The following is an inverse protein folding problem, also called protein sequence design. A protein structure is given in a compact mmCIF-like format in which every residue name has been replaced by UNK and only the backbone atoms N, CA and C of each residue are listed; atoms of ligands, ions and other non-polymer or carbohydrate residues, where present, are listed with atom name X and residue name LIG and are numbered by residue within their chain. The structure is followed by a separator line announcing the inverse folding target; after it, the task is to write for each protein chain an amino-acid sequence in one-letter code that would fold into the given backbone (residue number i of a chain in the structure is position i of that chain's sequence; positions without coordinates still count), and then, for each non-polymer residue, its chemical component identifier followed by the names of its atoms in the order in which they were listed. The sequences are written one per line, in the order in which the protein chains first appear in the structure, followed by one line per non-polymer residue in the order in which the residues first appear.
data_IF_807142826137
#
_entry.id   IF_807142826137
#
_cell.length_a   1.000
_cell.length_b   1.000
_cell.length_c   1.000
_cell.angle_alpha   90.00
_cell.angle_beta   90.00
_cell.angle_gamma   90.00
#
_symmetry.space_group_name_H-M   'P 1'
#
loop_
_entity.id
_entity.type
_entity.pdbx_description
1 polymer ?
#
# COMPACT_ATOMS: atom_id res chain seq x y z
N UNK A 1 23.32 72.19 -1.30
CA UNK A 1 22.07 71.41 -0.90
C UNK A 1 22.29 69.79 -1.90
N UNK A 2 22.70 68.86 -1.04
CA UNK A 2 22.35 68.06 -1.46
C UNK A 2 21.69 67.01 -0.75
N UNK A 3 20.26 66.59 -1.33
CA UNK A 3 19.23 65.66 -0.57
C UNK A 3 20.03 64.19 -0.73
N UNK A 4 20.54 63.72 0.24
CA UNK A 4 20.69 61.91 0.19
C UNK A 4 19.49 61.35 0.60
N UNK A 5 18.69 60.41 -0.44
CA UNK A 5 18.20 59.36 -0.04
C UNK A 5 18.26 58.82 0.02
N UNK A 6 17.94 57.78 1.68
CA UNK A 6 18.29 56.62 2.30
C UNK A 6 17.32 55.59 1.71
N UNK A 7 17.29 55.07 1.11
CA UNK A 7 16.96 53.68 0.47
C UNK A 7 16.88 52.53 1.82
N UNK A 8 16.00 52.18 2.46
CA UNK A 8 16.15 51.34 3.43
C UNK A 8 14.96 49.89 2.86
N UNK A 9 15.93 49.05 2.32
CA UNK A 9 15.23 47.60 2.07
C UNK A 9 15.04 46.82 2.98
N UNK A 10 13.62 46.80 3.08
CA UNK A 10 13.03 45.64 4.51
C UNK A 10 13.57 43.92 3.66
N UNK A 11 14.36 43.32 4.25
CA UNK A 11 14.47 42.16 3.82
C UNK A 11 13.27 41.05 4.24
N UNK A 12 12.53 40.53 3.85
CA UNK A 12 11.32 40.05 4.34
C UNK A 12 11.98 38.33 4.27
N UNK A 13 12.19 37.90 5.40
CA UNK A 13 12.80 36.41 6.04
C UNK A 13 12.07 35.37 5.85
N UNK A 14 11.65 34.88 4.92
CA UNK A 14 10.15 33.87 5.02
C UNK A 14 11.22 32.68 5.81
N UNK A 15 10.73 32.46 6.97
CA UNK A 15 11.18 31.19 7.72
C UNK A 15 10.50 30.03 7.56
N UNK A 16 11.24 29.37 6.67
CA UNK A 16 10.19 27.62 6.26
C UNK A 16 10.88 26.81 7.41
N UNK A 17 9.55 26.82 8.34
CA UNK A 17 9.84 25.26 9.44
C UNK A 17 9.61 24.51 8.61
N UNK A 18 10.79 23.76 8.46
CA UNK A 18 11.24 22.49 8.17
C UNK A 18 10.42 21.60 9.17
N UNK A 19 9.41 21.16 9.13
CA UNK A 19 8.70 20.07 10.09
C UNK A 19 10.19 18.80 10.10
N UNK A 20 10.40 18.85 11.63
CA UNK A 20 11.31 17.63 10.94
C UNK A 20 10.91 16.46 11.31
N UNK A 21 10.94 15.44 10.46
CA UNK A 21 10.57 14.25 9.71
C UNK A 21 10.48 13.15 11.26
N UNK A 22 9.25 12.56 11.59
CA UNK A 22 9.34 12.09 13.01
C UNK A 22 9.00 10.30 12.98
N UNK A 23 10.34 9.45 12.73
CA UNK A 23 10.40 8.27 12.69
C UNK A 23 9.58 7.15 13.68
N UNK A 24 8.67 6.11 13.06
CA UNK A 24 8.53 4.90 14.37
C UNK A 24 9.04 3.75 14.06
N UNK A 25 9.71 2.84 15.08
CA UNK A 25 10.33 1.60 14.30
C UNK A 25 9.18 0.86 15.17
N UNK A 26 8.65 0.07 14.26
CA UNK A 26 8.41 -1.82 14.70
C UNK A 26 9.16 -2.60 14.44
N UNK A 27 9.85 -3.84 14.72
CA UNK A 27 10.23 -5.16 14.64
C UNK A 27 9.13 -6.41 15.29
N UNK A 28 9.32 -7.47 14.11
CA UNK A 28 8.81 -8.58 14.97
C UNK A 28 9.07 -9.40 15.94
N UNK A 29 8.74 -10.14 16.46
CA UNK A 29 8.85 -10.93 17.54
C UNK A 29 10.47 -11.48 17.83
N UNK A 30 10.87 -12.41 16.41
CA UNK A 30 12.10 -12.74 16.33
C UNK A 30 13.33 -11.84 15.90
N UNK A 31 12.67 -10.04 15.86
CA UNK A 31 13.50 -8.86 15.42
C UNK A 31 14.31 -8.74 14.25
N UNK A 32 13.91 -9.85 13.49
CA UNK A 32 14.82 -10.14 12.37
C UNK A 32 13.99 -9.15 11.35
N UNK A 33 13.22 -9.00 11.00
CA UNK A 33 12.01 -8.17 10.36
C UNK A 33 12.02 -6.70 11.03
N UNK A 34 12.46 -5.38 10.16
CA UNK A 34 11.88 -4.19 11.06
C UNK A 34 11.34 -3.47 9.73
N UNK A 35 10.28 -2.58 10.45
CA UNK A 35 9.48 -1.84 9.78
C UNK A 35 9.75 -0.24 10.62
N UNK A 36 10.01 0.42 9.30
CA UNK A 36 10.68 2.06 9.84
C UNK A 36 9.22 3.01 9.34
N UNK A 37 9.11 3.55 9.79
CA UNK A 37 7.41 4.42 9.28
C UNK A 37 7.35 5.84 9.73
N UNK A 38 8.26 6.81 8.36
CA UNK A 38 8.43 8.42 8.52
C UNK A 38 7.33 8.88 8.41
N UNK A 39 6.55 10.11 9.25
CA UNK A 39 5.82 10.88 9.56
C UNK A 39 6.64 12.46 8.72
N UNK A 40 6.36 13.02 7.76
CA UNK A 40 7.36 13.76 7.08
C UNK A 40 6.12 14.72 6.19
N UNK A 41 6.22 15.27 5.19
CA UNK A 41 5.55 15.44 3.96
C UNK A 41 4.60 14.86 3.94
N UNK A 42 4.94 13.37 3.59
CA UNK A 42 4.25 12.08 3.32
C UNK A 42 4.40 11.22 4.47
N UNK A 43 3.46 10.29 4.70
CA UNK A 43 3.47 8.89 5.33
C UNK A 43 4.49 8.22 4.35
N UNK A 44 5.45 7.40 5.12
CA UNK A 44 6.16 6.31 4.27
C UNK A 44 6.42 5.29 5.40
N UNK A 45 6.73 4.43 4.15
CA UNK A 45 7.11 3.02 5.00
C UNK A 45 8.70 2.30 4.42
N UNK A 46 9.30 1.45 5.34
CA UNK A 46 10.15 0.90 4.28
C UNK A 46 10.93 -0.43 5.63
N UNK A 47 11.50 -1.58 5.21
CA UNK A 47 11.70 -2.48 5.17
C UNK A 47 12.65 -3.39 5.38
N UNK A 48 13.52 -3.80 6.36
CA UNK A 48 14.76 -4.05 6.48
C UNK A 48 14.32 -5.65 6.98
N UNK A 49 14.93 -6.90 6.90
CA UNK A 49 15.46 -7.72 6.63
C UNK A 49 17.24 -8.48 7.11
N UNK A 50 16.71 -8.73 8.75
CA UNK A 50 18.62 -9.17 8.97
C UNK A 50 19.58 -7.66 8.87
N UNK A 51 18.70 -6.53 8.67
CA UNK A 51 19.64 -5.25 8.97
C UNK A 51 19.87 -4.94 7.36
N UNK A 52 19.68 -5.98 6.43
CA UNK A 52 19.27 -5.25 4.91
C UNK A 52 17.57 -4.93 4.58
N UNK A 53 18.38 -3.54 3.47
CA UNK A 53 16.65 -2.99 3.09
C UNK A 53 15.62 -3.53 2.02
N UNK A 54 14.88 -4.31 2.39
CA UNK A 54 14.13 -5.17 1.56
C UNK A 54 13.08 -4.41 0.79
N UNK A 55 12.72 -3.44 1.46
CA UNK A 55 11.54 -2.47 0.92
C UNK A 55 12.20 -1.03 1.21
N UNK A 56 12.74 -0.03 0.25
CA UNK A 56 12.91 1.61 0.66
C UNK A 56 11.50 1.59 1.09
N UNK A 57 12.04 3.53 0.99
CA UNK A 57 10.90 4.76 1.88
C UNK A 57 9.73 4.09 0.28
N UNK A 58 8.46 3.66 0.79
CA UNK A 58 7.32 3.27 0.19
C UNK A 58 6.24 4.33 0.66
N UNK A 59 5.37 5.54 -0.12
CA UNK A 59 4.27 5.57 0.25
C UNK A 59 3.12 5.49 0.31
N UNK A 60 1.79 5.88 1.26
CA UNK A 60 1.10 5.25 1.76
C UNK A 60 -0.14 6.51 1.80
N UNK A 61 -1.09 6.73 1.12
CA UNK A 61 -2.07 7.27 1.01
C UNK A 61 -3.86 7.34 1.04
N UNK A 62 -4.63 7.63 1.42
CA UNK A 62 -5.71 7.62 0.85
C UNK A 62 -6.28 9.39 0.50
N UNK A 63 -6.71 9.50 -0.39
CA UNK A 63 -7.69 10.85 -1.35
C UNK A 63 -9.26 10.35 -0.86
N UNK A 64 -9.94 11.67 -0.45
CA UNK A 64 -10.77 11.46 0.31
C UNK A 64 -11.92 12.54 -0.46
N UNK A 65 -13.18 12.31 -0.83
CA UNK A 65 -13.96 13.22 -1.87
C UNK A 65 -14.32 14.40 -1.65
N UNK A 66 -14.13 14.85 -0.28
CA UNK A 66 -14.08 16.18 0.20
C UNK A 66 -12.31 16.67 -0.22
N UNK A 67 -11.42 15.84 -0.72
CA UNK A 67 -10.14 16.54 -1.04
C UNK A 67 -9.06 16.52 -0.05
N UNK A 68 -9.51 15.63 0.99
CA UNK A 68 -8.17 15.67 1.98
C UNK A 68 -7.62 14.22 2.01
N UNK A 69 -6.50 13.94 2.34
CA UNK A 69 -5.43 12.86 1.90
C UNK A 69 -4.65 12.69 3.14
N UNK A 70 -5.15 11.52 3.58
CA UNK A 70 -4.29 11.12 4.55
C UNK A 70 -3.23 10.57 4.35
N UNK A 71 -2.01 10.92 4.88
CA UNK A 71 -0.65 10.28 4.63
C UNK A 71 -0.36 11.64 3.78
N UNK A 72 -1.09 12.66 3.42
CA UNK A 72 0.01 13.81 3.44
C UNK A 72 -0.04 14.89 4.86
N UNK A 73 0.98 15.54 4.76
CA UNK A 73 1.24 16.12 6.32
C UNK A 73 0.95 15.48 7.46
N UNK A 74 1.31 14.50 8.04
CA UNK A 74 0.54 13.36 8.65
C UNK A 74 1.21 13.70 10.08
N UNK A 75 -0.18 14.10 10.90
CA UNK A 75 0.18 14.92 12.50
C UNK A 75 -0.06 13.48 13.46
N UNK A 76 0.82 13.01 13.83
CA UNK A 76 0.55 11.66 14.70
C UNK A 76 0.34 12.37 16.42
N UNK A 77 -0.80 12.01 16.67
CA UNK A 77 -1.19 12.68 17.76
C UNK A 77 -1.49 11.37 18.92
N UNK A 78 -0.82 10.57 18.65
CA UNK A 78 -0.81 9.48 19.91
C UNK A 78 -0.32 7.89 18.81
N UNK A 79 0.35 7.50 19.87
CA UNK A 79 1.28 6.01 19.56
C UNK A 79 0.69 4.71 20.35
N UNK A 80 0.64 3.59 19.36
CA UNK A 80 0.10 2.35 20.22
C UNK A 80 0.95 1.19 19.96
N UNK A 81 1.29 0.64 20.68
CA UNK A 81 2.27 -0.85 20.73
C UNK A 81 1.64 -2.11 21.25
N UNK A 82 1.42 -2.97 20.70
CA UNK A 82 0.42 -3.96 21.57
C UNK A 82 1.68 -5.18 20.71
N UNK A 83 1.07 -6.20 21.06
CA UNK A 83 1.61 -7.87 20.87
C UNK A 83 0.81 -8.74 20.41
N UNK A 84 0.30 -9.57 20.11
CA UNK A 84 -0.36 -10.91 20.36
C UNK A 84 0.59 -11.94 20.08
N UNK A 85 0.72 -13.12 20.51
CA UNK A 85 0.95 -14.83 20.45
C UNK A 85 0.20 -15.34 21.14
N UNK A 86 -1.42 -16.07 19.95
CA UNK A 86 -2.31 -16.88 20.35
C UNK A 86 -2.15 -17.87 19.27
N UNK A 87 -3.10 -18.79 19.03
CA UNK A 87 -3.61 -19.86 18.29
C UNK A 87 -4.78 -19.55 17.89
N UNK A 88 -4.97 -19.43 16.14
CA UNK A 88 -6.02 -19.59 15.87
C UNK A 88 -6.65 -20.76 15.02
N UNK A 89 -7.80 -21.56 15.20
CA UNK A 89 -8.34 -22.63 14.53
C UNK A 89 -8.72 -22.28 13.35
N UNK A 90 -8.21 -23.13 12.56
CA UNK A 90 -8.22 -23.03 11.00
C UNK A 90 -8.98 -24.16 10.15
N UNK A 91 -9.95 -24.69 10.44
CA UNK A 91 -10.80 -26.05 10.21
C UNK A 91 -10.99 -26.33 8.53
N UNK A 92 -10.59 -25.19 7.81
CA UNK A 92 -10.61 -25.02 6.10
C UNK A 92 -9.59 -24.83 5.51
N UNK A 93 -7.76 -24.85 6.56
CA UNK A 93 -6.80 -24.78 5.69
C UNK A 93 -6.16 -26.13 5.97
N UNK A 94 -4.96 -26.47 5.31
CA UNK A 94 -4.19 -27.65 5.48
C UNK A 94 -3.47 -27.99 7.32
N UNK A 95 -3.83 -26.82 7.73
CA UNK A 95 -3.31 -27.15 9.43
C UNK A 95 -4.58 -26.04 10.33
N UNK A 96 -4.38 -27.74 11.38
CA UNK A 96 -5.56 -27.27 12.17
C UNK A 96 -6.03 -26.30 12.79
N UNK A 97 -4.87 -25.43 13.06
CA UNK A 97 -4.29 -24.51 14.02
C UNK A 97 -3.37 -23.24 13.17
N UNK A 98 -3.63 -22.33 13.21
CA UNK A 98 -2.26 -21.19 12.98
C UNK A 98 -1.79 -20.31 14.03
N UNK A 99 -0.59 -20.32 14.73
CA UNK A 99 -0.30 -19.16 15.40
C UNK A 99 0.03 -17.64 14.54
N UNK A 100 -1.19 -16.96 15.38
CA UNK A 100 -0.93 -15.34 14.99
C UNK A 100 0.16 -14.68 16.31
N UNK A 101 1.40 -14.60 15.90
CA UNK A 101 2.45 -14.28 16.24
C UNK A 101 2.94 -13.00 15.80
N UNK A 102 2.60 -11.60 16.65
CA UNK A 102 3.16 -10.13 15.95
C UNK A 102 3.32 -8.94 16.97
N UNK A 103 4.00 -8.12 16.74
CA UNK A 103 4.22 -6.94 17.02
C UNK A 103 3.46 -6.18 16.38
N UNK A 104 2.66 -5.12 16.70
CA UNK A 104 2.04 -4.06 16.27
C UNK A 104 2.37 -2.31 16.69
N UNK A 105 1.99 -1.61 15.68
CA UNK A 105 2.03 -0.33 15.77
C UNK A 105 1.50 0.32 15.24
N UNK A 106 0.10 1.01 16.07
CA UNK A 106 -0.51 2.29 15.89
C UNK A 106 -0.28 3.59 15.98
N UNK A 107 -0.33 4.18 14.45
CA UNK A 107 -0.45 5.49 15.04
C UNK A 107 -1.67 6.12 14.55
N UNK A 108 -2.01 6.95 15.81
CA UNK A 108 -3.43 7.54 15.72
C UNK A 108 -2.63 8.98 15.19
N UNK A 109 -3.34 9.50 14.21
CA UNK A 109 -3.51 10.57 13.52
C UNK A 109 -4.51 12.26 13.80
N UNK A 110 -3.87 12.87 13.52
CA UNK A 110 -5.11 14.34 13.76
C UNK A 110 -5.79 14.09 12.49
N UNK A 111 -7.40 14.19 13.41
CA UNK A 111 -8.55 14.17 12.32
C UNK A 111 -9.21 12.21 12.74
N UNK A 112 -10.04 11.98 12.45
CA UNK A 112 -10.80 10.73 12.95
C UNK A 112 -9.97 9.62 11.40
N UNK A 113 -8.49 9.13 11.78
CA UNK A 113 -7.98 8.30 11.46
C UNK A 113 -6.72 7.58 12.05
N UNK A 114 -6.33 6.66 11.70
CA UNK A 114 -4.89 5.87 11.75
C UNK A 114 -4.42 4.98 10.62
N UNK A 115 -3.19 4.60 10.89
CA UNK A 115 -2.38 3.88 10.21
C UNK A 115 -1.90 2.90 11.24
N UNK A 116 -1.75 1.45 10.32
CA UNK A 116 -1.96 0.29 12.00
C UNK A 116 -0.44 -0.65 10.87
N UNK A 117 -0.01 -0.98 11.69
CA UNK A 117 1.22 -1.92 11.28
C UNK A 117 1.10 -2.94 12.30
N UNK A 118 1.59 -4.37 11.40
CA UNK A 118 2.08 -5.71 11.67
C UNK A 118 3.38 -6.04 11.66
N UNK A 119 3.97 -6.60 12.17
CA UNK A 119 5.57 -7.10 11.86
C UNK A 119 4.97 -8.72 12.61
N UNK A 120 5.21 -9.73 11.31
CA UNK A 120 5.67 -11.20 11.92
C UNK A 120 6.54 -11.39 11.63
N UNK A 121 7.02 -12.62 12.15
CA UNK A 121 8.39 -13.32 11.78
C UNK A 121 8.60 -13.38 10.73
N UNK A 122 7.60 -13.76 9.51
CA UNK A 122 7.87 -13.92 8.18
C UNK A 122 7.14 -12.57 7.04
N UNK A 123 6.34 -11.42 7.36
CA UNK A 123 6.34 -10.54 6.45
C UNK A 123 5.80 -9.17 7.46
N UNK A 124 5.50 -8.57 7.05
CA UNK A 124 4.91 -7.19 7.66
C UNK A 124 3.71 -7.07 6.76
N UNK A 125 2.89 -5.62 7.55
CA UNK A 125 1.57 -5.63 6.36
C UNK A 125 0.97 -3.98 7.45
N UNK A 126 0.27 -3.40 6.45
CA UNK A 126 0.03 -2.13 6.99
C UNK A 126 -1.64 -1.85 6.54
N UNK A 127 -2.45 -1.23 7.13
CA UNK A 127 -3.58 -0.92 6.73
C UNK A 127 -4.18 0.89 7.16
N UNK A 128 -5.18 1.32 6.93
CA UNK A 128 -5.31 2.22 7.39
C UNK A 128 -7.14 1.91 8.31
N UNK A 129 -7.17 3.06 8.98
CA UNK A 129 -8.11 2.64 9.71
C UNK A 129 -8.97 4.05 9.75
N UNK A 130 -10.20 4.16 9.33
CA UNK A 130 -11.21 5.42 9.94
C UNK A 130 -12.11 5.02 11.05
N UNK A 131 -12.18 6.07 12.03
CA UNK A 131 -13.03 6.63 13.09
C UNK A 131 -14.25 7.63 12.65
N UNK A 132 -14.01 8.04 11.18
CA UNK A 132 -15.03 9.03 11.17
C UNK A 132 -16.57 8.64 11.04
N UNK A 133 -17.51 9.09 11.46
CA UNK A 133 -18.57 9.03 11.96
C UNK A 133 -19.63 9.40 10.64
N UNK A 134 -19.23 10.26 9.74
CA UNK A 134 -19.90 10.64 8.58
C UNK A 134 -19.56 9.60 7.34
N UNK A 135 -20.70 9.52 6.73
CA UNK A 135 -19.92 8.47 5.36
C UNK A 135 -19.36 9.71 4.44
N UNK A 136 -18.33 8.86 3.95
CA UNK A 136 -17.35 9.62 2.67
C UNK A 136 -17.20 8.73 1.88
N UNK A 137 -16.52 9.15 0.67
CA UNK A 137 -16.29 7.99 -0.58
C UNK A 137 -14.50 8.21 -0.37
N UNK A 138 -13.58 7.53 -0.56
CA UNK A 138 -12.54 7.11 -1.06
C UNK A 138 -12.27 7.06 -2.44
N UNK A 139 -11.45 8.44 -3.10
CA UNK A 139 -11.14 8.87 -4.75
C UNK A 139 -10.35 7.98 -4.84
N UNK A 140 -8.90 8.00 -4.30
CA UNK A 140 -7.92 6.49 -4.74
C UNK A 140 -6.63 6.63 -3.69
N UNK A 141 -6.24 5.39 -3.63
CA UNK A 141 -5.35 4.72 -2.71
C UNK A 141 -3.74 4.66 -3.69
N UNK A 142 -2.87 5.59 -2.21
CA UNK A 142 -1.45 5.08 -2.82
C UNK A 142 -1.16 3.66 -1.88
N UNK A 143 -0.38 2.83 -2.51
CA UNK A 143 0.04 1.94 -1.99
C UNK A 143 1.05 1.55 -3.11
N UNK A 144 2.21 2.10 -2.70
CA UNK A 144 3.60 1.78 -3.26
C UNK A 144 4.62 0.86 -2.44
N UNK A 145 5.00 0.29 -3.22
CA UNK A 145 6.46 -0.98 -2.89
C UNK A 145 7.04 -0.46 -3.81
N UNK A 146 8.51 0.32 -3.28
CA UNK A 146 9.84 0.39 -3.58
C UNK A 146 10.95 -0.43 -3.23
N UNK A 147 11.73 -0.64 -3.70
CA UNK A 147 12.98 -1.53 -3.87
C UNK A 147 14.38 -0.88 -4.18
N UNK A 148 15.17 -1.35 -2.57
CA UNK A 148 16.60 -0.45 -3.27
C UNK A 148 17.36 -0.63 -4.18
N UNK A 149 17.05 -1.75 -5.40
CA UNK A 149 17.44 -1.77 -6.87
C UNK A 149 16.46 -2.02 -7.97
N UNK A 150 17.24 -2.31 -8.97
CA UNK A 150 15.94 -3.08 -10.33
C UNK A 150 16.21 -4.51 -9.89
N UNK A 151 15.50 -5.14 -9.30
CA UNK A 151 15.28 -6.88 -8.94
C UNK A 151 14.77 -7.12 -9.79
N UNK A 152 14.79 -8.47 -9.81
CA UNK A 152 13.88 -9.35 -10.93
C UNK A 152 12.50 -9.60 -10.03
N UNK A 153 11.63 -9.63 -10.51
CA UNK A 153 10.39 -10.15 -10.45
C UNK A 153 9.50 -11.00 -10.84
N UNK A 154 8.75 -11.79 -10.27
CA UNK A 154 7.68 -12.76 -11.23
C UNK A 154 6.54 -12.39 -10.91
N UNK A 155 5.50 -12.20 -12.19
CA UNK A 155 4.36 -11.39 -11.75
C UNK A 155 3.51 -12.09 -13.19
N UNK A 156 2.42 -12.28 -12.74
CA UNK A 156 0.84 -12.58 -13.21
C UNK A 156 0.04 -11.12 -13.47
N UNK A 157 0.27 -11.08 -15.08
CA UNK A 157 -0.03 -9.74 -15.91
C UNK A 157 -1.63 -10.44 -15.96
N UNK A 158 -2.83 -9.03 -15.82
CA UNK A 158 -3.92 -9.72 -16.78
C UNK A 158 -3.82 -9.97 -18.42
N UNK A 159 -4.76 -11.18 -18.64
CA UNK A 159 -4.30 -12.06 -19.20
C UNK A 159 -5.28 -11.00 -20.50
N UNK A 160 -6.27 -10.31 -20.72
CA UNK A 160 -7.21 -9.68 -21.47
C UNK A 160 -7.25 -8.06 -20.97
N UNK A 161 -8.66 -7.28 -22.12
CA UNK A 161 -8.01 -6.01 -22.02
C UNK A 161 -6.77 -4.97 -22.51
N UNK A 162 -7.25 -4.00 -23.25
CA UNK A 162 -6.36 -2.91 -23.80
C UNK A 162 -4.83 -2.93 -23.24
N UNK A 163 -4.44 -3.10 -23.71
CA UNK A 163 -2.73 -2.30 -23.44
C UNK A 163 -2.86 -0.69 -23.37
N UNK A 164 -2.36 -0.23 -22.53
CA UNK A 164 -2.54 0.98 -21.92
C UNK A 164 -4.11 1.87 -21.47
N UNK A 165 -4.99 0.73 -21.13
CA UNK A 165 -6.13 1.47 -20.85
C UNK A 165 -6.54 -0.01 -19.71
N UNK A 166 -6.56 0.48 -18.46
CA UNK A 166 -6.55 -0.02 -16.92
C UNK A 166 -8.00 -0.55 -16.79
N UNK A 167 -9.02 0.27 -17.24
CA UNK A 167 -10.41 0.28 -17.23
C UNK A 167 -11.10 -0.74 -17.99
N UNK A 168 -10.37 -1.32 -18.89
CA UNK A 168 -11.00 -2.34 -19.74
C UNK A 168 -9.88 -3.69 -19.45
N UNK A 169 -8.56 -3.29 -18.39
CA UNK A 169 -8.07 -4.50 -17.87
C UNK A 169 -8.33 -5.17 -16.91
N UNK A 170 -9.93 -4.30 -15.85
CA UNK A 170 -10.33 -5.20 -14.73
C UNK A 170 -11.14 -5.80 -14.69
N UNK A 171 -11.89 -6.32 -16.03
CA UNK A 171 -12.56 -7.59 -16.73
C UNK A 171 -11.36 -8.81 -17.21
N UNK A 172 -11.27 -9.44 -15.78
CA UNK A 172 -9.94 -10.44 -15.74
C UNK A 172 -10.37 -12.06 -15.20
N UNK A 173 -9.99 -13.11 -15.34
CA UNK A 173 -10.01 -14.39 -15.02
C UNK A 173 -8.80 -14.56 -13.55
N UNK A 174 -8.32 -13.85 -13.15
CA UNK A 174 -6.90 -13.90 -12.43
C UNK A 174 -6.35 -15.56 -12.76
N UNK A 175 -5.94 -15.64 -14.11
CA UNK A 175 -6.00 -16.80 -15.04
C UNK A 175 -4.69 -16.36 -15.70
N UNK A 176 -3.48 -16.49 -15.99
CA UNK A 176 -2.64 -16.30 -16.53
C UNK A 176 -0.89 -17.18 -16.06
N UNK A 177 0.07 -17.14 -17.22
CA UNK A 177 1.31 -17.90 -16.78
C UNK A 177 2.00 -16.61 -16.31
N UNK A 178 2.89 -16.88 -15.40
CA UNK A 178 3.47 -15.76 -14.51
C UNK A 178 4.82 -15.63 -15.58
N UNK A 179 5.42 -14.18 -15.46
CA UNK A 179 6.24 -13.66 -16.49
C UNK A 179 7.50 -13.14 -15.36
N UNK A 180 8.75 -13.49 -15.85
CA UNK A 180 9.99 -13.00 -14.82
C UNK A 180 10.53 -12.24 -15.49
N UNK A 181 11.01 -10.89 -15.20
CA UNK A 181 11.40 -10.00 -15.68
C UNK A 181 12.60 -8.75 -14.30
N UNK A 182 13.23 -7.98 -14.93
CA UNK A 182 13.26 -6.58 -14.36
C UNK A 182 12.37 -5.79 -13.89
N UNK A 183 12.48 -4.79 -12.95
CA UNK A 183 11.34 -4.24 -11.92
C UNK A 183 10.97 -3.30 -13.59
N UNK A 184 12.30 -2.75 -13.88
CA UNK A 184 12.11 -1.69 -14.76
C UNK A 184 11.78 -2.15 -16.30
N UNK A 185 11.89 -3.35 -16.93
CA UNK A 185 11.55 -3.93 -17.72
C UNK A 185 9.85 -4.41 -18.22
N UNK A 186 9.29 -4.26 -16.72
CA UNK A 186 8.15 -4.91 -16.18
C UNK A 186 7.16 -3.82 -17.47
N UNK A 187 6.08 -4.44 -17.92
CA UNK A 187 5.03 -3.79 -19.16
C UNK A 187 4.44 -2.66 -18.29
N UNK A 188 4.18 -1.48 -18.85
CA UNK A 188 3.87 -0.37 -17.91
C UNK A 188 2.49 -0.65 -18.48
N UNK A 189 2.10 -1.00 -19.44
CA UNK A 189 0.67 -1.20 -20.32
C UNK A 189 -0.24 -2.29 -19.62
N UNK A 190 0.27 -2.69 -18.88
CA UNK A 190 -0.41 -4.07 -18.22
C UNK A 190 -0.25 -3.90 -16.94
N UNK A 191 -1.97 -4.77 -16.06
CA UNK A 191 -1.94 -4.47 -14.79
C UNK A 191 -1.23 -6.01 -14.26
N UNK A 192 -0.85 -6.17 -12.78
CA UNK A 192 -0.58 -7.35 -12.66
C UNK A 192 -1.56 -7.50 -11.43
N UNK A 193 -1.94 -8.85 -11.13
CA UNK A 193 -2.59 -9.53 -10.15
C UNK A 193 -1.96 -9.84 -8.64
N UNK A 194 -2.36 -9.85 -7.90
CA UNK A 194 -1.81 -10.68 -6.90
C UNK A 194 -2.28 -12.53 -6.72
N UNK A 195 -1.01 -13.05 -5.89
CA UNK A 195 0.33 -12.27 -5.29
C UNK A 195 1.00 -12.36 -6.46
N UNK A 196 2.29 -11.61 -6.35
CA UNK A 196 3.87 -11.42 -7.32
C UNK A 196 4.86 -11.83 -6.08
N UNK A 197 5.72 -12.01 -6.82
CA UNK A 197 7.56 -11.77 -6.14
C UNK A 197 8.56 -11.57 -6.44
N UNK A 198 9.03 -10.79 -5.79
CA UNK A 198 9.92 -10.42 -5.83
C UNK A 198 12.00 -10.83 -5.40
N UNK A 199 12.65 -10.61 -6.10
CA UNK A 199 13.43 -11.48 -5.60
C UNK A 199 14.59 -10.53 -5.02
N UNK A 200 14.71 -10.20 -3.84
CA UNK A 200 15.87 -9.02 -2.85
C UNK A 200 17.18 -9.66 -3.13
N UNK A 201 17.62 -10.69 -3.36
CA UNK A 201 18.86 -11.56 -3.27
C UNK A 201 19.06 -12.33 -2.16
N UNK A 202 19.90 -13.05 -2.10
CA UNK A 202 20.18 -13.75 -1.04
C UNK A 202 19.67 -14.88 -0.80
N UNK A 203 18.94 -15.55 -1.51
CA UNK A 203 17.98 -16.43 -1.39
C UNK A 203 16.60 -15.81 -0.41
N UNK A 204 16.70 -14.84 -0.49
CA UNK A 204 15.43 -13.65 -0.13
C UNK A 204 14.48 -13.41 -0.58
N UNK A 205 12.98 -13.62 -1.28
CA UNK A 205 12.05 -13.34 -1.72
C UNK A 205 11.34 -12.13 -1.00
N UNK A 206 10.25 -11.30 -1.42
CA UNK A 206 9.01 -10.77 -0.90
C UNK A 206 7.95 -10.94 -1.80
N UNK A 207 7.12 -11.68 -1.31
CA UNK A 207 5.84 -11.55 -1.67
C UNK A 207 4.89 -10.61 -1.37
N UNK A 208 4.23 -9.87 -2.42
CA UNK A 208 3.16 -8.69 -2.39
C UNK A 208 2.02 -9.52 -2.77
N UNK A 209 1.17 -9.49 -1.41
CA UNK A 209 -0.45 -9.21 -1.12
C UNK A 209 -1.13 -8.83 -0.65
N UNK A 210 -2.49 -9.05 -0.62
CA UNK A 210 -3.23 -8.01 0.34
C UNK A 210 -4.13 -9.28 1.00
N UNK A 211 -5.25 -9.02 2.00
CA UNK A 211 -5.94 -9.48 2.84
C UNK A 211 -6.97 -8.46 3.53
N UNK A 212 -8.05 -9.28 4.18
CA UNK A 212 -9.47 -8.77 4.72
C UNK A 212 -9.74 -7.48 3.61
N UNK A 213 -10.16 -8.08 2.46
CA UNK A 213 -11.10 -7.27 1.12
C UNK A 213 -12.72 -7.51 1.38
N UNK A 214 -12.80 -6.57 2.13
CA UNK A 214 -14.50 -5.95 2.14
C UNK A 214 -14.88 -5.12 2.06
N UNK A 215 -16.05 -4.90 1.15
CA UNK A 215 -16.42 -3.61 0.16
C UNK A 215 -15.30 -2.93 -0.26
N UNK A 216 -14.00 -3.23 -0.68
CA UNK A 216 -13.04 -2.25 -0.99
C UNK A 216 -12.03 -3.06 -2.43
N UNK A 217 -12.11 -2.44 -3.57
CA UNK A 217 -11.46 -2.81 -4.69
C UNK A 217 -10.23 -3.83 -4.60
N UNK A 218 -9.74 -4.72 -4.78
CA UNK A 218 -8.36 -5.20 -5.27
C UNK A 218 -7.86 -4.81 -5.45
N UNK A 219 -6.22 -5.04 -5.02
CA UNK A 219 -4.98 -4.63 -5.30
C UNK A 219 -4.67 -4.94 -6.56
N UNK A 220 -4.57 -4.38 -7.79
CA UNK A 220 -3.46 -4.16 -8.80
C UNK A 220 -2.12 -3.49 -8.57
N UNK A 221 -1.15 -3.96 -9.20
CA UNK A 221 0.45 -3.10 -9.54
C UNK A 221 0.65 -2.88 -10.86
N UNK A 222 1.26 -2.06 -10.96
CA UNK A 222 2.20 -1.65 -12.19
C UNK A 222 2.99 -0.68 -12.16
N UNK A 223 4.16 -0.66 -12.51
CA UNK A 223 5.22 -0.02 -12.57
C UNK A 223 5.24 1.02 -13.80
N UNK A 224 4.42 1.34 -13.80
CA UNK A 224 3.47 2.80 -14.80
C UNK A 224 3.76 3.96 -14.01
N UNK A 225 4.53 4.76 -14.05
CA UNK A 225 4.12 5.71 -13.33
C UNK A 225 4.56 5.62 -11.69
N UNK A 226 5.58 4.32 -11.28
CA UNK A 226 6.07 4.41 -9.93
C UNK A 226 7.63 4.92 -10.11
N UNK A 227 7.99 4.37 -8.94
CA UNK A 227 9.48 4.77 -8.53
C UNK A 227 10.30 3.73 -9.65
N UNK A 228 11.21 4.56 -10.01
CA UNK A 228 12.46 3.48 -10.96
C UNK A 228 12.35 2.01 -10.77
N UNK A 229 12.84 2.27 -9.47
CA UNK A 229 12.73 0.28 -8.80
C UNK A 229 11.53 0.10 -8.11
N UNK A 230 10.06 0.74 -8.10
CA UNK A 230 9.33 0.48 -7.47
C UNK A 230 7.60 -0.55 -8.16
N UNK A 231 7.03 -0.42 -7.60
CA UNK A 231 5.61 -1.15 -7.97
C UNK A 231 4.34 0.04 -7.06
N UNK A 232 3.46 0.14 -8.04
CA UNK A 232 2.45 1.37 -7.81
C UNK A 232 0.93 0.47 -7.46
N UNK A 233 0.42 0.52 -6.60
CA UNK A 233 -1.03 -0.05 -6.64
C UNK A 233 -2.18 0.90 -7.98
N UNK A 234 -2.78 -0.09 -8.28
CA UNK A 234 -4.22 0.36 -8.93
C UNK A 234 -5.33 -0.38 -8.27
N UNK A 235 -6.35 0.68 -8.62
CA UNK A 235 -7.70 0.17 -8.26
C UNK A 235 -9.10 0.30 -8.82
N UNK A 236 -9.98 -0.53 -9.29
CA UNK A 236 -10.67 -0.31 -10.08
C UNK A 236 -11.54 0.44 -9.08
N UNK A 237 -12.48 1.92 -9.89
CA UNK A 237 -13.40 2.70 -9.59
C UNK A 237 -14.71 1.78 -9.55
N UNK A 238 -15.47 2.37 -8.31
CA UNK A 238 -16.61 2.00 -8.43
C UNK A 238 -17.30 1.54 -9.11
N UNK A 239 -18.37 0.23 -8.83
CA UNK A 239 -18.88 0.40 -9.93
C UNK A 239 -20.64 1.45 -10.16
N UNK A 240 -20.55 1.85 -11.30
CA UNK A 240 -22.05 2.38 -11.34
C UNK A 240 -23.50 1.97 -11.15
N UNK A 241 -23.36 1.03 -13.00
CA UNK A 241 -23.89 0.11 -13.79
C UNK A 241 -23.70 -0.94 -13.49
N UNK A 242 -24.31 -2.12 -13.76
CA UNK A 242 -23.58 -3.41 -13.69
C UNK A 242 -24.96 -3.77 -14.01
N UNK A 243 -24.69 -5.26 -14.83
CA UNK A 243 -25.86 -6.27 -15.46
C UNK A 243 -25.19 -7.71 -15.54
N UNK A 244 -25.74 -8.31 -15.45
CA UNK A 244 -25.14 -10.38 -15.52
C UNK A 244 -25.25 -10.40 -16.90
N UNK A 245 -24.01 -10.85 -16.80
CA UNK A 245 -23.39 -11.78 -18.43
C UNK A 245 -22.04 -11.91 -18.20
N UNK A 246 -21.62 -11.88 -19.07
CA UNK A 246 -19.94 -12.68 -19.54
C UNK A 246 -20.71 -14.60 -19.90
N UNK A 247 -19.43 -15.13 -19.16
CA UNK A 247 -19.55 -16.47 -19.68
C UNK A 247 -20.65 -17.06 -18.96
N UNK A 248 -21.54 -18.10 -19.90
CA UNK A 248 -22.75 -18.80 -19.38
C UNK A 248 -24.01 -17.39 -18.02
N UNK A 249 -23.34 -15.96 -19.19
CA UNK A 249 -24.34 -15.26 -17.65
C UNK A 249 -24.23 -15.31 -16.35
N UNK A 250 -23.03 -16.25 -16.25
CA UNK A 250 -22.40 -15.94 -14.57
C UNK A 250 -21.58 -14.68 -13.81
N UNK A 251 -21.16 -13.55 -14.70
CA UNK A 251 -20.47 -12.49 -14.18
C UNK A 251 -21.16 -11.62 -14.21
N UNK A 252 -21.48 -10.49 -13.41
CA UNK A 252 -21.61 -9.21 -13.22
C UNK A 252 -20.27 -7.95 -13.58
N UNK A 253 -20.84 -7.29 -14.96
CA UNK A 253 -20.59 -7.14 -16.16
C UNK A 253 -20.29 -5.37 -15.25
N UNK A 254 -19.44 -4.40 -15.43
CA UNK A 254 -19.25 -2.99 -15.04
C UNK A 254 -19.57 -2.43 -16.35
N UNK A 255 -20.46 -1.39 -16.36
CA UNK A 255 -20.87 -0.94 -17.52
C UNK A 255 -20.20 0.21 -17.73
N UNK A 256 -20.67 0.69 -16.04
CA UNK A 256 -19.88 2.61 -15.71
C UNK A 256 -19.68 1.87 -14.73
N UNK A 257 -18.63 3.28 -14.50
CA UNK A 257 -17.79 3.70 -13.29
C UNK A 257 -18.05 4.65 -12.74
N UNK A 258 -17.75 5.10 -10.91
CA UNK A 258 -17.78 6.13 -10.35
C UNK A 258 -16.28 6.60 -10.38
N UNK A 259 -16.55 8.27 -9.93
CA UNK A 259 -15.11 8.71 -10.24
C UNK A 259 -14.42 8.48 -8.62
N UNK A 260 -14.75 7.51 -7.66
CA UNK A 260 -14.42 6.87 -6.64
C UNK A 260 -13.96 5.22 -6.52
N UNK A 261 -13.42 4.75 -5.55
CA UNK A 261 -12.88 3.73 -5.40
C UNK A 261 -13.56 2.64 -4.24
N UNK A 262 -14.26 3.31 -3.34
CA UNK A 262 -14.83 3.01 -2.70
C UNK A 262 -15.55 4.11 -2.07
N UNK A 263 -16.90 3.39 -1.02
CA UNK A 263 -17.78 4.06 -0.27
C UNK A 263 -17.75 3.92 1.39
N UNK A 264 -17.85 4.66 2.19
CA UNK A 264 -17.19 4.40 3.59
C UNK A 264 -18.22 4.54 4.24
N UNK A 265 -19.35 4.28 4.91
CA UNK A 265 -20.54 4.52 5.49
C UNK A 265 -20.32 4.41 7.31
N UNK A 266 -19.36 3.60 7.69
CA UNK A 266 -19.48 3.05 9.03
C UNK A 266 -17.63 3.61 9.68
N UNK A 267 -17.21 3.88 10.40
CA UNK A 267 -15.81 3.21 11.36
C UNK A 267 -16.12 1.88 10.81
N UNK A 268 -14.21 1.96 10.32
CA UNK A 268 -13.89 0.21 9.63
C UNK A 268 -12.11 0.36 9.57
N UNK A 269 -11.70 -0.84 9.89
CA UNK A 269 -10.60 -0.72 8.92
C UNK A 269 -10.56 -1.50 7.13
N UNK A 270 -9.44 -0.70 6.74
CA UNK A 270 -9.20 -1.50 5.28
C UNK A 270 -8.49 -2.40 5.15
N UNK A 271 -8.35 -2.95 3.93
CA UNK A 271 -7.52 -4.25 3.68
C UNK A 271 -6.33 -3.75 4.26
N UNK A 272 -5.41 -4.89 4.63
CA UNK A 272 -3.86 -5.04 4.71
C UNK A 272 -3.37 -5.27 3.62
N UNK A 273 -2.15 -4.42 3.59
CA UNK A 273 -0.93 -4.31 2.37
C UNK A 273 -0.40 -5.01 2.78
N UNK A 274 0.35 -6.28 2.12
CA UNK A 274 1.05 -6.92 2.82
C UNK A 274 2.54 -7.36 2.11
N UNK A 275 3.49 -7.88 2.46
CA UNK A 275 4.72 -8.38 2.27
C UNK A 275 5.10 -9.13 3.25
N UNK A 276 5.32 -10.33 2.27
CA UNK A 276 5.47 -11.84 3.49
C UNK A 276 7.23 -11.84 2.52
N UNK A 277 8.03 -12.37 3.74
CA UNK A 277 9.66 -12.44 3.05
C UNK A 277 10.03 -13.83 4.02
N UNK A 278 10.44 -14.63 2.94
CA UNK A 278 11.31 -15.48 3.11
C UNK A 278 12.00 -16.08 1.90
N UNK A 279 12.29 -17.41 2.44
CA UNK A 279 12.69 -18.38 1.04
C UNK A 279 11.49 -18.58 0.17
N UNK A 280 11.84 -19.54 -1.01
CA UNK A 280 11.02 -20.14 -1.95
C UNK A 280 10.26 -21.06 -1.14
N UNK A 281 10.90 -21.85 -0.32
CA UNK A 281 10.50 -23.10 0.70
C UNK A 281 9.59 -22.44 1.39
N UNK A 282 9.30 -21.11 2.26
CA UNK A 282 9.23 -20.52 3.03
C UNK A 282 7.90 -19.83 2.42
N UNK A 283 7.84 -19.70 1.27
CA UNK A 283 6.42 -18.81 0.26
C UNK A 283 5.99 -20.17 -0.56
N UNK A 284 6.45 -21.23 -0.34
CA UNK A 284 5.70 -22.38 -1.21
C UNK A 284 4.59 -22.88 -0.11
#
# INVERSE_FOLDING_TARGET
MRKTLLLLAATVACTFSVQAQKTYTLASPDGRLQTTVAAGDALTYAVTFDGRTILDASPLSLTLDNGTTWGADPRVAGVTRTSADKTIASPFYRADSIRDHYNALTLRMKGDWSVEFRAYDDGVAYRFVSRAKKPFNIVSEQADFRFPADLEATVPYVARGKEGDFDDQFYNSFENTYTTARLSELNPGRLMFLPLVVDAGDGVKVCITETDLENYPGLYLTNAGAAKNGLKGVFAPYPEKQEQGGHNRLQMLVRERKDHIAKVDTPRAFPWRMAIVGSDTDLA
#
